data_IF_130843252078
#
_entry.id   IF_130843252078
#
_cell.length_a   1.000
_cell.length_b   1.000
_cell.length_c   1.000
_cell.angle_alpha   90.00
_cell.angle_beta   90.00
_cell.angle_gamma   90.00
#
_symmetry.space_group_name_H-M   'P 1'
#
loop_
_entity.id
_entity.type
_entity.pdbx_description
1 polymer ?
#
# COMPACT_ATOMS: atom_id res chain seq x y z
N UNK A 1 3.61 8.01 13.62
CA UNK A 1 3.05 9.07 12.39
C UNK A 1 4.25 9.85 12.41
N UNK A 2 4.90 9.19 10.62
CA UNK A 2 6.13 10.04 10.60
C UNK A 2 5.58 10.90 9.53
N UNK A 3 5.39 12.48 10.13
CA UNK A 3 4.85 13.25 9.48
C UNK A 3 6.02 13.46 8.14
N UNK A 4 6.01 13.40 7.03
CA UNK A 4 6.97 13.41 6.16
C UNK A 4 7.03 14.62 5.55
N UNK A 5 8.85 15.40 5.71
CA UNK A 5 9.06 16.92 5.49
C UNK A 5 9.09 17.10 3.98
N UNK A 6 8.63 18.38 3.13
CA UNK A 6 9.02 18.58 2.04
C UNK A 6 10.54 18.77 1.84
N UNK A 7 11.53 18.52 2.45
CA UNK A 7 13.09 18.45 2.39
C UNK A 7 13.39 17.73 1.61
N UNK A 8 12.86 16.93 0.87
CA UNK A 8 13.19 15.58 0.09
C UNK A 8 13.46 15.59 -1.76
N UNK A 9 13.15 16.91 -2.10
CA UNK A 9 12.77 17.63 -3.42
C UNK A 9 14.34 17.42 -4.36
N UNK A 10 15.56 16.43 -3.55
CA UNK A 10 16.96 16.44 -4.28
C UNK A 10 17.51 15.01 -4.17
N UNK A 11 16.73 14.21 -4.64
CA UNK A 11 16.93 12.45 -4.88
C UNK A 11 17.07 12.47 -6.25
N UNK A 12 18.80 12.50 -6.60
CA UNK A 12 19.25 12.49 -7.50
C UNK A 12 18.63 11.03 -8.24
N UNK A 13 18.38 10.51 -9.42
CA UNK A 13 18.21 8.99 -10.55
C UNK A 13 19.01 8.11 -9.80
N UNK A 14 19.90 7.89 -8.47
CA UNK A 14 20.33 6.55 -8.20
C UNK A 14 20.25 5.92 -7.30
N UNK A 15 18.79 6.74 -6.30
CA UNK A 15 18.94 6.19 -5.15
C UNK A 15 17.09 5.36 -5.28
N UNK A 16 17.28 4.11 -5.67
CA UNK A 16 16.51 3.69 -5.65
C UNK A 16 15.84 3.42 -4.28
N UNK A 17 14.81 2.98 -3.27
CA UNK A 17 14.71 2.45 -2.21
C UNK A 17 15.27 1.30 -1.44
N UNK A 18 16.64 0.67 -1.18
CA UNK A 18 17.07 -0.48 -0.96
C UNK A 18 16.02 -0.80 0.08
N UNK A 19 15.25 -2.66 -0.57
CA UNK A 19 14.82 -3.20 0.36
C UNK A 19 15.27 -3.93 1.79
N UNK A 20 16.57 -2.87 1.78
CA UNK A 20 17.40 -2.92 3.53
C UNK A 20 17.13 -1.51 4.54
N UNK A 21 16.19 -1.22 3.99
CA UNK A 21 15.59 -0.11 5.10
C UNK A 21 14.84 -0.46 6.34
N UNK A 22 14.60 -0.43 7.42
CA UNK A 22 14.51 -0.38 8.53
C UNK A 22 12.95 0.04 8.94
N UNK A 23 12.21 0.89 7.77
CA UNK A 23 11.02 1.52 7.67
C UNK A 23 10.26 1.05 6.53
N UNK A 24 10.20 0.21 6.08
CA UNK A 24 8.90 -0.22 4.58
C UNK A 24 8.08 0.80 4.53
N UNK A 25 7.44 1.53 4.99
CA UNK A 25 6.44 2.39 4.55
C UNK A 25 6.62 3.84 4.52
N UNK A 26 7.72 4.13 5.01
CA UNK A 26 9.10 5.29 4.30
C UNK A 26 9.41 4.89 2.89
N UNK A 27 9.94 4.12 2.65
CA UNK A 27 10.57 3.76 1.40
C UNK A 27 9.40 3.55 0.42
N UNK A 28 8.20 3.04 0.52
CA UNK A 28 7.05 2.93 -0.85
C UNK A 28 6.94 4.75 -0.62
N UNK A 29 6.85 5.40 0.07
CA UNK A 29 6.27 7.20 0.00
C UNK A 29 7.22 7.65 -0.80
N UNK A 30 8.51 7.17 -0.75
CA UNK A 30 9.96 7.76 -1.52
C UNK A 30 9.28 7.52 -2.68
N UNK A 31 9.26 6.05 -2.74
CA UNK A 31 8.84 5.60 -4.54
C UNK A 31 8.24 6.45 -5.22
N UNK A 32 6.49 6.28 -4.29
CA UNK A 32 5.32 6.96 -4.74
C UNK A 32 5.89 8.36 -5.52
N UNK A 33 6.59 9.35 -4.66
CA UNK A 33 6.82 10.57 -4.93
C UNK A 33 7.98 10.57 -5.83
N UNK A 34 9.29 9.62 -6.52
CA UNK A 34 9.75 9.11 -7.50
C UNK A 34 9.22 9.25 -8.71
N UNK A 35 8.43 8.02 -8.51
CA UNK A 35 7.96 7.32 -9.60
C UNK A 35 6.71 8.31 -10.43
N UNK A 36 5.75 8.87 -9.13
CA UNK A 36 4.32 9.40 -9.16
C UNK A 36 4.54 10.47 -9.64
N UNK A 37 5.28 11.24 -9.07
CA UNK A 37 5.28 12.93 -8.65
C UNK A 37 4.05 13.05 -7.56
N UNK A 38 3.48 12.43 -6.55
CA UNK A 38 2.77 12.47 -6.02
C UNK A 38 2.11 13.61 -5.23
N UNK A 39 1.46 14.24 -5.44
CA UNK A 39 1.01 15.78 -4.68
C UNK A 39 0.59 15.56 -3.76
N UNK A 40 1.34 15.66 -2.36
CA UNK A 40 0.85 15.33 -1.00
C UNK A 40 -0.30 16.15 -0.28
N UNK A 41 -0.44 17.24 -0.56
CA UNK A 41 -1.08 18.51 -0.36
C UNK A 41 -2.21 18.65 -0.80
N UNK A 42 -1.92 18.41 -1.85
CA UNK A 42 -3.05 19.35 -3.25
C UNK A 42 -4.10 18.15 -4.11
N UNK A 43 -3.62 17.04 -3.83
CA UNK A 43 -4.45 15.99 -4.43
C UNK A 43 -4.71 14.40 -3.14
N UNK A 44 -5.98 15.09 -2.98
CA UNK A 44 -6.69 13.44 -2.29
C UNK A 44 -6.10 12.60 -2.90
N UNK A 45 -6.54 11.89 -3.90
CA UNK A 45 -6.24 11.01 -4.37
C UNK A 45 -4.64 10.02 -4.96
N UNK A 46 -3.53 11.05 -4.91
CA UNK A 46 -2.38 10.85 -4.80
C UNK A 46 -2.01 10.19 -3.46
N UNK A 47 -2.15 11.34 -2.01
CA UNK A 47 -2.69 10.67 -1.03
C UNK A 47 -2.98 9.43 -0.70
N UNK A 48 -4.27 9.35 -0.59
CA UNK A 48 -4.77 8.02 -0.36
C UNK A 48 -4.14 7.18 -0.95
N UNK A 49 -3.61 6.74 -2.14
CA UNK A 49 -3.40 5.68 -3.29
C UNK A 49 -1.89 5.40 -2.35
N UNK A 50 -1.12 6.37 -2.06
CA UNK A 50 0.23 6.22 -1.02
C UNK A 50 0.09 5.75 -0.15
N UNK A 51 -0.65 6.08 0.59
CA UNK A 51 -0.90 5.51 2.11
C UNK A 51 -1.63 4.19 2.26
N UNK A 52 -2.10 3.54 1.20
CA UNK A 52 -3.14 2.31 0.16
C UNK A 52 -2.13 1.51 0.41
N UNK A 53 -0.91 1.66 -0.93
CA UNK A 53 0.12 0.90 -1.11
C UNK A 53 0.95 1.39 0.41
N UNK A 54 1.07 1.90 0.72
CA UNK A 54 2.44 1.63 2.14
C UNK A 54 1.54 1.19 3.06
N UNK A 55 0.13 1.27 3.64
CA UNK A 55 0.14 0.19 4.68
C UNK A 55 -0.25 -1.17 3.80
N UNK A 56 -0.39 -1.28 2.54
CA UNK A 56 -0.11 -2.87 1.82
C UNK A 56 0.85 -3.45 2.30
N UNK A 57 1.92 -2.68 1.76
CA UNK A 57 3.41 -3.52 1.04
C UNK A 57 4.34 -3.37 2.82
N UNK A 58 4.09 -2.51 3.39
CA UNK A 58 4.58 -2.49 4.49
C UNK A 58 5.12 -3.66 5.25
N UNK A 59 3.82 -4.49 5.39
CA UNK A 59 3.42 -5.42 5.90
C UNK A 59 2.90 -5.28 7.17
N UNK A 60 2.83 -4.34 7.75
CA UNK A 60 1.63 -3.63 8.84
C UNK A 60 0.55 -4.42 8.92
N UNK A 61 -0.44 -4.64 7.74
CA UNK A 61 -1.66 -5.42 7.71
C UNK A 61 -1.41 -6.98 7.38
N UNK A 62 -0.25 -7.32 7.97
CA UNK A 62 0.19 -8.91 8.31
C UNK A 62 -1.08 -9.37 9.12
N UNK A 63 -1.21 -10.90 8.71
CA UNK A 63 -2.13 -11.24 9.94
C UNK A 63 -1.48 -11.68 11.43
N UNK A 64 -0.09 -11.93 11.75
CA UNK A 64 0.20 -12.05 12.51
C UNK A 64 0.57 -11.21 13.14
N UNK A 65 0.61 -9.76 12.92
CA UNK A 65 0.98 -8.09 13.40
C UNK A 65 -0.75 -7.93 13.76
N UNK A 66 -1.68 -8.26 13.13
CA UNK A 66 -3.19 -7.66 13.11
C UNK A 66 -3.82 -8.78 14.56
N UNK A 67 -3.36 -9.98 14.41
CA UNK A 67 -3.55 -11.10 15.96
C UNK A 67 -2.98 -10.22 16.85
N UNK A 68 -1.56 -10.12 16.97
CA UNK A 68 -0.96 -9.35 18.22
C UNK A 68 -1.64 -8.16 18.46
N UNK A 69 -2.14 -7.27 18.01
CA UNK A 69 -2.93 -5.96 17.93
C UNK A 69 -4.44 -5.99 19.00
N UNK A 70 -4.98 -7.88 18.95
CA UNK A 70 -5.90 -8.47 19.21
C UNK A 70 -7.44 -7.70 18.32
N UNK A 71 -6.94 -7.32 17.52
CA UNK A 71 -7.87 -6.96 16.13
C UNK A 71 -9.06 -8.21 15.60
N UNK A 72 -8.82 -8.86 16.43
CA UNK A 72 -9.81 -10.42 16.08
C UNK A 72 -11.13 -10.29 15.93
N UNK A 73 -11.39 -10.28 15.03
CA UNK A 73 -13.63 -10.11 14.65
C UNK A 73 -13.69 -11.37 14.91
N UNK A 74 -14.30 -11.58 16.39
CA UNK A 74 -14.94 -12.95 16.60
C UNK A 74 -16.14 -12.24 15.91
N UNK A 75 -16.59 -11.71 15.25
CA UNK A 75 -17.68 -10.89 14.39
C UNK A 75 -18.50 -11.53 13.35
N UNK A 76 -19.26 -12.54 13.53
CA UNK A 76 -20.21 -12.92 12.35
C UNK A 76 -19.92 -13.48 10.75
N UNK A 77 -19.65 -14.46 10.61
CA UNK A 77 -19.61 -14.94 9.37
C UNK A 77 -20.43 -14.79 8.09
N UNK A 78 -20.77 -13.78 7.66
CA UNK A 78 -21.70 -12.83 6.94
C UNK A 78 -20.86 -12.17 5.41
N UNK A 79 -20.64 -13.28 4.30
CA UNK A 79 -19.51 -12.51 3.22
C UNK A 79 -20.24 -11.30 2.45
N UNK A 80 -19.47 -10.27 2.08
CA UNK A 80 -19.25 -9.33 1.64
C UNK A 80 -18.25 -8.62 0.55
N UNK A 81 -18.19 -9.61 -0.54
CA UNK A 81 -17.01 -9.57 -2.05
C UNK A 81 -17.34 -9.11 -2.66
N UNK A 82 -18.02 -8.15 -3.22
CA UNK A 82 -18.09 -8.08 -4.82
C UNK A 82 -18.28 -6.30 -4.90
N UNK A 83 -17.19 -6.15 -6.10
CA UNK A 83 -17.12 -5.14 -6.87
C UNK A 83 -16.09 -6.23 -7.86
N UNK A 84 -16.31 -6.87 -8.83
CA UNK A 84 -15.46 -7.22 -9.82
C UNK A 84 -16.11 -7.42 -11.06
N UNK A 85 -15.93 -6.66 -12.20
CA UNK A 85 -16.41 -6.98 -13.78
C UNK A 85 -15.28 -8.13 -14.01
N UNK A 86 -16.23 -9.18 -14.31
CA UNK A 86 -15.59 -10.42 -14.49
C UNK A 86 -14.62 -11.01 -15.73
N UNK A 87 -13.14 -10.47 -14.91
CA UNK A 87 -12.21 -11.01 -15.56
C UNK A 87 -10.74 -10.77 -15.18
N UNK A 88 -10.56 -10.10 -13.64
CA UNK A 88 -9.41 -10.62 -12.82
C UNK A 88 -9.68 -11.43 -12.08
N UNK A 89 -8.90 -12.83 -11.97
CA UNK A 89 -8.61 -13.78 -10.54
C UNK A 89 -8.38 -13.15 -9.60
N UNK A 90 -9.45 -12.93 -8.52
CA UNK A 90 -9.15 -12.41 -7.87
C UNK A 90 -10.25 -13.47 -6.11
N UNK A 91 -10.18 -14.80 -6.86
CA UNK A 91 -11.21 -16.18 -6.29
C UNK A 91 -11.04 -16.26 -4.85
N UNK A 92 -11.81 -15.44 -4.02
CA UNK A 92 -11.68 -15.79 -2.54
C UNK A 92 -11.53 -17.56 -2.41
N UNK A 93 -10.73 -18.03 -1.93
CA UNK A 93 -10.31 -19.02 -0.90
C UNK A 93 -9.52 -18.45 0.38
N UNK A 94 -10.01 -18.50 1.70
CA UNK A 94 -10.11 -18.38 3.05
C UNK A 94 -10.06 -16.80 3.58
N UNK A 95 -10.38 -17.26 4.56
CA UNK A 95 -11.16 -15.95 5.32
C UNK A 95 -9.98 -14.78 5.64
N UNK A 96 -8.41 -14.96 5.21
CA UNK A 96 -7.54 -14.38 5.61
C UNK A 96 -7.12 -13.23 4.49
N UNK A 97 -8.66 -13.14 3.60
CA UNK A 97 -8.62 -11.53 2.53
C UNK A 97 -8.78 -10.45 2.70
N UNK A 98 -9.88 -10.32 3.52
CA UNK A 98 -11.24 -9.98 3.90
C UNK A 98 -10.47 -8.80 5.43
N UNK A 99 -9.62 -9.61 6.02
CA UNK A 99 -9.13 -8.94 6.90
C UNK A 99 -7.96 -7.64 6.82
N UNK A 100 -7.40 -7.81 5.94
CA UNK A 100 -5.94 -7.20 5.31
C UNK A 100 -6.64 -5.56 4.70
N UNK A 101 -7.53 -6.21 3.64
CA UNK A 101 -8.38 -4.82 3.50
C UNK A 101 -8.64 -4.00 4.52
N UNK A 102 -9.32 -4.82 5.66
CA UNK A 102 -10.01 -3.84 6.45
C UNK A 102 -9.36 -2.99 7.21
N UNK A 103 -7.97 -3.55 7.69
CA UNK A 103 -6.56 -3.00 8.31
C UNK A 103 -5.99 -1.75 7.54
N UNK A 104 -6.03 -2.02 5.97
CA UNK A 104 -5.35 -1.14 4.88
C UNK A 104 -6.22 0.13 4.81
N UNK A 105 -7.66 -0.22 5.11
CA UNK A 105 -8.81 1.31 4.52
C UNK A 105 -8.77 1.62 5.79
N UNK A 106 -8.83 1.31 7.34
CA UNK A 106 -9.13 1.87 8.16
C UNK A 106 -7.26 2.56 9.05
N UNK A 107 -5.95 1.94 8.33
CA UNK A 107 -4.94 2.73 8.55
C UNK A 107 -4.52 4.35 7.78
N UNK A 108 -5.27 3.98 6.07
CA UNK A 108 -5.43 4.71 5.41
C UNK A 108 -6.31 5.94 5.41
N UNK A 109 -7.69 5.68 6.00
CA UNK A 109 -8.44 6.52 6.43
C UNK A 109 -7.64 7.19 7.67
N UNK A 110 -7.18 6.93 9.00
CA UNK A 110 -6.61 7.47 9.73
C UNK A 110 -5.17 8.57 9.15
N UNK A 111 -4.72 7.87 8.51
CA UNK A 111 -3.70 8.68 7.88
C UNK A 111 -4.17 9.98 7.17
N UNK A 112 -4.85 9.80 6.08
CA UNK A 112 -5.63 10.99 5.33
C UNK A 112 -6.59 12.15 6.49
N UNK A 113 -7.45 11.82 7.31
CA UNK A 113 -7.67 12.18 8.33
C UNK A 113 -7.06 13.25 9.00
N UNK A 114 -5.87 12.99 9.44
CA UNK A 114 -5.11 13.52 9.88
C UNK A 114 -3.59 14.30 9.40
N UNK A 115 -4.17 14.50 8.28
CA UNK A 115 -3.33 15.06 7.73
C UNK A 115 -4.14 16.51 6.66
N UNK A 116 -4.80 15.76 5.66
CA UNK A 116 -5.92 16.62 5.48
C UNK A 116 -7.19 16.81 6.02
N UNK A 117 -7.25 18.53 6.36
CA UNK A 117 -8.77 18.61 7.42
C UNK A 117 -9.92 18.39 6.45
N UNK A 118 -10.45 17.08 6.56
CA UNK A 118 -11.33 16.69 5.19
C UNK A 118 -12.04 15.93 6.24
N UNK A 119 -13.52 15.83 5.72
CA UNK A 119 -14.51 15.16 6.54
C UNK A 119 -14.55 13.49 6.42
N UNK A 120 -15.01 13.01 7.63
CA UNK A 120 -14.29 11.46 7.51
C UNK A 120 -15.03 10.85 6.43
N UNK A 121 -16.29 11.44 5.86
CA UNK A 121 -17.10 10.92 4.42
C UNK A 121 -16.62 10.75 3.56
N UNK A 122 -16.22 12.14 3.17
CA UNK A 122 -15.32 12.12 1.96
C UNK A 122 -13.68 11.62 1.68
N UNK A 123 -13.26 11.52 2.96
CA UNK A 123 -12.13 11.02 3.02
C UNK A 123 -12.57 9.13 2.59
N UNK A 124 -13.59 9.04 2.90
CA UNK A 124 -14.24 7.91 3.09
C UNK A 124 -14.14 7.52 1.43
N UNK A 125 -14.74 8.07 0.76
CA UNK A 125 -15.10 8.18 -0.87
C UNK A 125 -13.69 8.70 -1.22
N UNK A 126 -13.07 9.68 -1.31
CA UNK A 126 -11.85 9.55 -1.83
C UNK A 126 -11.06 8.14 -1.87
N UNK A 127 -11.12 7.49 -0.38
CA UNK A 127 -10.47 6.37 -0.35
C UNK A 127 -10.79 5.42 -1.24
N UNK A 128 -12.17 4.86 -1.24
CA UNK A 128 -13.21 3.77 -2.14
C UNK A 128 -12.72 3.58 -3.86
N UNK A 129 -12.73 5.49 -4.27
CA UNK A 129 -12.57 5.73 -5.08
C UNK A 129 -11.05 4.67 -6.19
N UNK A 130 -10.08 5.05 -5.46
CA UNK A 130 -8.61 4.41 -5.74
C UNK A 130 -8.63 3.12 -5.20
N UNK A 131 -8.99 2.41 -4.51
CA UNK A 131 -8.86 1.53 -3.69
C UNK A 131 -7.95 0.30 -3.96
N UNK A 132 -8.76 -0.41 -5.17
CA UNK A 132 -8.97 -1.26 -6.17
C UNK A 132 -7.49 -1.35 -6.44
N UNK A 133 -7.50 -0.21 -7.34
CA UNK A 133 -6.19 0.04 -7.79
C UNK A 133 -5.01 0.07 -7.53
N UNK A 134 -5.31 1.16 -6.33
CA UNK A 134 -3.70 1.44 -5.64
C UNK A 134 -3.40 0.10 -4.59
N UNK A 135 -4.72 -0.98 -4.30
CA UNK A 135 -4.31 -1.67 -3.04
C UNK A 135 -3.74 -2.81 -3.71
N UNK A 136 -3.80 -3.10 -5.31
CA UNK A 136 -3.38 -4.58 -5.88
C UNK A 136 -1.99 -3.70 -6.86
N UNK A 137 -1.54 -2.31 -6.73
CA UNK A 137 -0.38 -2.58 -7.54
C UNK A 137 0.99 -2.87 -6.61
N UNK A 138 1.70 -3.56 -7.18
CA UNK A 138 2.79 -4.57 -6.47
C UNK A 138 4.03 -3.64 -6.34
N UNK A 139 4.02 -3.03 -6.76
CA UNK A 139 5.20 -2.32 -7.01
C UNK A 139 5.72 -1.17 -5.92
N UNK A 140 7.41 -1.35 -5.44
CA UNK A 140 8.11 -1.79 -6.92
C UNK A 140 8.41 -3.31 -6.60
N UNK A 141 7.44 -4.57 -5.75
CA UNK A 141 7.45 -5.73 -5.58
C UNK A 141 7.06 -6.10 -7.13
N UNK A 142 7.34 -7.45 -7.90
CA UNK A 142 6.56 -8.12 -8.49
C UNK A 142 5.77 -8.93 -7.71
N UNK A 143 5.20 -9.03 -6.52
CA UNK A 143 4.26 -9.71 -5.70
C UNK A 143 4.01 -9.08 -4.34
N UNK A 144 2.77 -8.82 -3.69
CA UNK A 144 3.09 -8.56 -2.26
C UNK A 144 3.87 -10.02 -1.10
N UNK A 145 4.96 -8.64 -0.57
CA UNK A 145 5.65 -9.76 0.15
C UNK A 145 5.05 -9.74 1.84
N UNK A 146 5.88 -11.63 2.21
CA UNK A 146 5.41 -11.98 3.25
C UNK A 146 6.00 -11.79 4.22
N UNK A 147 6.98 -11.43 4.26
CA UNK A 147 8.42 -10.67 4.88
C UNK A 147 9.44 -9.71 4.95
N UNK A 148 9.95 -9.46 5.43
CA UNK A 148 11.29 -8.33 4.97
C UNK A 148 12.16 -9.07 4.39
N UNK A 149 12.48 -10.64 4.34
CA UNK A 149 13.22 -11.09 3.86
C UNK A 149 12.70 -11.51 2.39
N UNK A 150 11.16 -11.49 2.35
CA UNK A 150 10.62 -11.68 0.97
C UNK A 150 10.74 -10.89 0.65
N UNK A 151 10.23 -9.49 1.05
CA UNK A 151 10.15 -8.47 0.54
C UNK A 151 11.34 -8.09 -1.16
N UNK A 152 13.09 -8.05 0.05
CA UNK A 152 13.94 -7.63 -0.58
C UNK A 152 14.61 -8.76 -1.49
N UNK A 153 13.95 -10.03 -1.93
CA UNK A 153 13.35 -10.98 -3.23
C UNK A 153 12.57 -10.46 -3.97
N UNK A 154 11.81 -9.91 -3.78
CA UNK A 154 10.46 -9.98 -4.39
C UNK A 154 10.57 -8.63 -5.19
N UNK A 155 11.50 -7.64 -4.61
CA UNK A 155 12.15 -6.16 -4.81
C UNK A 155 13.30 -6.33 -5.98
N UNK A 156 14.57 -7.37 -5.68
CA UNK A 156 15.16 -7.60 -6.56
C UNK A 156 15.09 -8.92 -8.02
N UNK A 157 13.83 -9.54 -7.65
CA UNK A 157 13.21 -9.92 -9.00
C UNK A 157 12.66 -9.34 -10.02
N UNK A 158 11.69 -8.20 -9.56
CA UNK A 158 10.98 -7.46 -9.64
C UNK A 158 12.13 -6.47 -10.94
N UNK A 159 13.01 -5.73 -10.44
CA UNK A 159 14.63 -4.98 -10.83
C UNK A 159 14.75 -5.85 -12.14
N UNK A 160 15.11 -7.05 -11.64
CA UNK A 160 15.92 -8.23 -12.59
C UNK A 160 15.22 -8.33 -14.14
N UNK A 161 13.60 -8.31 -13.95
CA UNK A 161 12.48 -8.75 -14.68
C UNK A 161 12.75 -7.64 -16.02
N UNK A 162 12.44 -6.34 -14.99
CA UNK A 162 12.52 -5.12 -15.99
C UNK A 162 13.91 -5.03 -16.26
N UNK A 163 14.92 -5.13 -16.10
CA UNK A 163 16.19 -5.56 -16.94
C UNK A 163 16.07 -5.77 -17.61
N UNK A 164 15.75 -7.47 -18.13
CA UNK A 164 15.34 -8.41 -18.72
C UNK A 164 14.73 -7.70 -20.20
N UNK A 165 13.47 -7.26 -19.97
CA UNK A 165 12.38 -6.44 -20.67
C UNK A 165 12.91 -5.18 -21.42
N UNK A 166 14.19 -4.61 -20.67
CA UNK A 166 14.54 -3.24 -21.23
C UNK A 166 16.08 -3.87 -22.39
N UNK A 167 16.30 -4.43 -22.40
CA UNK A 167 17.52 -5.07 -23.12
C UNK A 167 16.90 -5.93 -24.45
N UNK A 168 15.55 -6.24 -24.33
CA UNK A 168 14.73 -7.52 -25.27
C UNK A 168 15.10 -5.82 -26.58
#
# INVERSE_FOLDING_TARGET
>A
MSVWSPAADRLLPEQHPSADSHEPRGDIHALDHCRARVDWFNSFRHLACSEIRAASLSGDCSFVNEISRFNFGLKEHHQVCLRGSVLDVCVCVCVCVCEREACVRGRALRSIIAVCKVSREEAELELDEVFDSCFCDPAPFGRVPHSKKDAKFAYRDNENRDWIYANL
#
